data_IF_242923663269
#
_entry.id   IF_242923663269
#
_cell.length_a   1.000
_cell.length_b   1.000
_cell.length_c   1.000
_cell.angle_alpha   90.00
_cell.angle_beta   90.00
_cell.angle_gamma   90.00
#
_symmetry.space_group_name_H-M   'P 1'
#
loop_
_entity.id
_entity.type
_entity.pdbx_description
1 polymer ?
#
# COMPACT_ATOMS: atom_id res chain seq x y z
N UNK A 1 3.69 -24.85 -0.11
CA UNK A 1 3.88 -24.39 1.22
C UNK A 1 4.94 -25.09 2.10
N UNK A 2 5.33 -26.38 2.12
CA UNK A 2 6.14 -27.10 2.18
C UNK A 2 7.78 -26.88 2.97
N UNK A 3 7.98 -25.80 1.96
CA UNK A 3 9.57 -25.48 2.22
C UNK A 3 9.52 -24.28 3.11
N UNK A 4 8.57 -23.94 3.74
CA UNK A 4 8.51 -22.83 4.73
C UNK A 4 7.91 -22.74 5.74
N UNK A 5 7.30 -24.23 5.96
CA UNK A 5 6.43 -24.74 7.09
C UNK A 5 6.90 -24.63 8.41
N UNK A 6 8.10 -25.49 8.24
CA UNK A 6 9.33 -25.21 9.88
C UNK A 6 9.55 -24.19 10.13
N UNK A 7 9.84 -22.97 9.63
CA UNK A 7 9.92 -21.37 9.94
C UNK A 7 9.03 -20.59 9.92
N UNK A 8 7.70 -20.74 9.19
CA UNK A 8 6.61 -19.82 8.95
C UNK A 8 5.22 -20.39 9.11
N UNK A 9 5.11 -21.79 9.91
CA UNK A 9 3.86 -22.08 10.03
C UNK A 9 2.60 -21.10 9.66
N UNK A 10 2.99 -20.67 10.96
CA UNK A 10 1.94 -19.14 11.77
C UNK A 10 1.20 -18.64 9.87
N UNK A 11 2.40 -18.20 9.41
CA UNK A 11 2.03 -17.22 8.08
C UNK A 11 1.53 -18.10 6.77
N UNK A 12 1.91 -19.31 6.98
CA UNK A 12 1.14 -20.27 6.10
C UNK A 12 -0.21 -20.29 6.21
N UNK A 13 -0.67 -20.70 7.71
CA UNK A 13 -1.78 -21.03 7.69
C UNK A 13 -2.88 -19.76 7.41
N UNK A 14 -2.28 -18.90 7.72
CA UNK A 14 -2.58 -17.14 7.59
C UNK A 14 -3.37 -17.34 5.88
N UNK A 15 -2.60 -17.61 5.08
CA UNK A 15 -2.00 -17.51 3.79
C UNK A 15 -3.12 -18.20 3.17
N UNK A 16 -3.09 -19.00 3.50
CA UNK A 16 -4.11 -20.51 3.18
C UNK A 16 -5.29 -20.31 3.04
N UNK A 17 -5.83 -19.30 4.38
CA UNK A 17 -7.14 -18.68 4.72
C UNK A 17 -7.38 -18.05 3.92
N UNK A 18 -6.53 -16.77 3.10
CA UNK A 18 -7.01 -15.77 2.17
C UNK A 18 -6.56 -16.45 1.16
N UNK A 19 -6.09 -17.22 0.84
CA UNK A 19 -5.50 -17.76 -0.38
C UNK A 19 -6.41 -17.52 -1.99
N UNK A 20 -7.72 -17.66 -1.26
CA UNK A 20 -8.77 -17.49 -2.89
C UNK A 20 -9.19 -16.14 -2.93
N UNK A 21 -9.00 -15.35 -2.03
CA UNK A 21 -9.27 -13.67 -2.35
C UNK A 21 -7.63 -13.15 -2.96
N UNK A 22 -6.59 -13.88 -2.71
CA UNK A 22 -5.11 -13.04 -3.25
C UNK A 22 -5.12 -13.52 -4.17
N UNK A 23 -5.56 -14.84 -4.96
CA UNK A 23 -5.79 -15.06 -6.29
C UNK A 23 -6.73 -14.31 -7.24
N UNK A 24 -7.96 -13.62 -6.95
CA UNK A 24 -8.90 -13.20 -7.57
C UNK A 24 -8.09 -12.31 -8.92
N UNK A 25 -7.32 -11.56 -8.54
CA UNK A 25 -6.23 -10.78 -9.36
C UNK A 25 -5.63 -11.84 -11.07
N UNK A 26 -5.67 -12.68 -10.69
CA UNK A 26 -5.68 -13.66 -11.69
C UNK A 26 -6.86 -13.66 -13.04
N UNK A 27 -8.29 -13.44 -12.46
CA UNK A 27 -9.68 -13.18 -13.45
C UNK A 27 -9.02 -11.99 -14.21
N UNK A 28 -7.83 -11.07 -13.38
CA UNK A 28 -8.04 -10.19 -14.91
C UNK A 28 -7.41 -10.05 -16.55
N UNK A 29 -7.44 -9.32 -16.81
CA UNK A 29 -6.64 -9.24 -18.11
C UNK A 29 -5.01 -9.30 -17.63
N UNK A 30 -4.36 -10.35 -18.73
CA UNK A 30 -2.86 -10.01 -18.40
C UNK A 30 -2.39 -8.70 -18.52
N UNK A 31 -2.69 -7.76 -18.97
CA UNK A 31 -2.35 -6.23 -19.32
C UNK A 31 -2.45 -5.45 -18.05
N UNK A 32 -3.11 -5.63 -17.27
CA UNK A 32 -3.39 -4.93 -15.86
C UNK A 32 -2.82 -5.38 -14.97
N UNK A 33 -2.64 -7.10 -15.07
CA UNK A 33 -1.89 -7.69 -13.51
C UNK A 33 -0.56 -6.75 -12.92
N UNK A 34 0.93 -6.58 -13.60
CA UNK A 34 1.21 -6.05 -13.60
C UNK A 34 1.15 -4.58 -12.24
N UNK A 35 0.20 -3.94 -13.05
CA UNK A 35 -0.32 -2.34 -11.84
C UNK A 35 -0.83 -3.21 -10.66
N UNK A 36 -1.47 -4.24 -10.85
CA UNK A 36 -2.15 -4.92 -9.56
C UNK A 36 -1.29 -5.36 -8.27
N UNK A 37 -0.28 -6.67 -8.92
CA UNK A 37 0.64 -7.48 -8.37
C UNK A 37 2.12 -6.05 -7.07
N UNK A 38 2.05 -4.95 -8.67
CA UNK A 38 3.20 -3.85 -7.78
C UNK A 38 2.67 -2.98 -6.83
N UNK A 39 3.79 -3.08 -6.23
CA UNK A 39 3.37 -2.11 -4.63
C UNK A 39 3.99 -1.31 -4.22
N UNK A 40 4.56 -0.25 -5.52
CA UNK A 40 5.19 0.84 -5.78
C UNK A 40 4.37 2.15 -6.29
N UNK A 41 3.13 1.75 -6.14
CA UNK A 41 2.38 2.90 -5.74
C UNK A 41 1.96 3.37 -4.53
N UNK A 42 1.37 2.07 -3.39
CA UNK A 42 1.39 2.18 -2.02
C UNK A 42 2.22 2.14 -1.42
N UNK A 43 3.84 2.07 -1.91
CA UNK A 43 4.94 2.32 -1.22
C UNK A 43 5.35 3.74 -1.53
N UNK A 44 5.50 3.99 -2.58
CA UNK A 44 5.52 5.45 -2.97
C UNK A 44 4.71 6.42 -2.14
N UNK A 45 3.92 6.56 -2.02
CA UNK A 45 2.67 6.92 -1.15
C UNK A 45 3.00 7.15 0.65
N UNK A 46 3.04 5.94 1.25
CA UNK A 46 3.63 5.25 2.17
C UNK A 46 4.91 6.50 2.82
N UNK A 47 5.78 6.12 1.83
CA UNK A 47 7.37 6.74 1.78
C UNK A 47 7.19 8.43 2.11
N UNK A 48 6.43 8.85 0.66
CA UNK A 48 6.00 10.27 1.06
C UNK A 48 5.54 10.81 2.54
N UNK A 49 4.10 10.09 3.06
CA UNK A 49 3.99 10.31 3.86
C UNK A 49 4.81 10.51 5.15
N UNK A 50 5.30 9.07 5.60
CA UNK A 50 6.46 9.19 6.16
C UNK A 50 7.40 10.48 6.64
N UNK A 51 8.05 10.52 5.33
CA UNK A 51 9.06 11.40 4.88
C UNK A 51 8.62 13.13 5.32
N UNK A 52 7.06 13.34 5.02
CA UNK A 52 6.53 14.65 5.60
C UNK A 52 6.36 14.88 6.56
N UNK A 53 5.70 13.53 7.60
CA UNK A 53 4.68 13.82 8.84
C UNK A 53 6.94 13.45 10.33
N UNK A 54 7.82 12.48 9.04
CA UNK A 54 8.79 12.54 10.58
C UNK A 54 9.20 14.24 10.95
N UNK A 55 9.26 15.07 10.31
CA UNK A 55 9.33 16.54 11.09
C UNK A 55 8.16 17.36 11.91
N UNK A 56 7.22 16.84 11.83
CA UNK A 56 5.67 16.99 13.07
C UNK A 56 6.05 16.14 14.12
N UNK A 57 6.03 16.75 15.25
CA UNK A 57 6.67 16.30 16.53
C UNK A 57 4.76 15.69 17.08
N UNK A 58 3.72 16.39 16.58
CA UNK A 58 2.66 16.08 16.92
C UNK A 58 1.31 16.68 16.41
N UNK A 59 0.04 15.92 15.87
CA UNK A 59 -0.96 17.09 15.60
C UNK A 59 -2.26 17.18 16.52
N UNK A 60 -2.33 18.96 16.82
CA UNK A 60 -2.93 18.85 18.03
C UNK A 60 -4.24 18.88 17.85
N UNK A 61 -5.15 17.90 16.92
CA UNK A 61 -6.01 17.62 16.73
C UNK A 61 -6.37 16.36 15.41
N UNK A 62 -7.26 15.63 15.23
CA UNK A 62 -7.65 14.55 14.76
C UNK A 62 -7.65 15.26 13.32
N UNK A 63 -8.94 16.32 13.06
CA UNK A 63 -8.83 17.30 11.57
C UNK A 63 -7.31 18.03 11.25
N UNK A 64 -6.73 18.45 12.06
CA UNK A 64 -5.05 18.59 11.81
C UNK A 64 -4.55 17.55 11.02
N UNK A 65 -4.58 16.36 11.26
CA UNK A 65 -4.18 15.46 10.97
C UNK A 65 -4.51 14.88 9.53
N UNK A 66 -5.80 14.87 9.52
CA UNK A 66 -6.88 14.69 7.97
C UNK A 66 -6.70 16.17 7.25
N UNK A 67 -6.17 16.58 7.81
CA UNK A 67 -6.13 18.18 6.79
C UNK A 67 -4.38 17.98 6.41
N UNK A 68 -3.64 17.84 7.33
CA UNK A 68 -2.38 17.68 6.75
C UNK A 68 -2.26 16.35 5.29
N UNK A 69 -2.85 15.14 5.60
CA UNK A 69 -2.73 14.04 4.53
C UNK A 69 -3.29 14.43 3.35
N UNK A 70 -4.68 14.61 3.65
CA UNK A 70 -5.57 15.33 2.90
C UNK A 70 -4.59 16.40 1.74
N UNK A 71 -4.20 17.13 2.04
CA UNK A 71 -3.01 18.41 1.39
C UNK A 71 -2.15 17.04 0.56
N UNK A 72 -1.50 15.88 1.48
CA UNK A 72 -0.18 16.00 0.80
C UNK A 72 -0.75 14.79 -0.42
N UNK A 73 -2.45 14.03 -0.03
CA UNK A 73 -2.90 13.27 -1.39
C UNK A 73 -3.24 13.64 -2.46
N UNK A 74 -3.83 15.25 -2.54
CA UNK A 74 -4.01 16.19 -3.74
C UNK A 74 -2.76 16.25 -4.36
N UNK A 75 -1.67 16.87 -4.11
CA UNK A 75 -0.47 17.52 -4.15
C UNK A 75 0.50 16.15 -4.54
N UNK A 76 -0.17 14.59 -4.21
CA UNK A 76 0.62 13.36 -5.07
C UNK A 76 0.16 13.27 -6.09
N UNK A 77 -1.39 13.22 -6.33
CA UNK A 77 -2.16 13.24 -7.44
C UNK A 77 -1.78 14.18 -8.50
N UNK A 78 -1.70 15.18 -8.17
CA UNK A 78 -1.33 16.22 -9.01
C UNK A 78 0.04 15.79 -9.68
N UNK A 79 1.13 16.13 -9.28
CA UNK A 79 2.80 15.20 -9.76
C UNK A 79 2.29 14.10 -10.45
N UNK A 80 1.48 13.04 -10.07
CA UNK A 80 1.41 11.89 -10.75
C UNK A 80 0.39 12.03 -11.90
N UNK A 81 -0.42 12.77 -12.34
CA UNK A 81 -1.12 13.27 -13.09
C UNK A 81 -0.50 13.70 -14.14
N UNK A 82 0.58 14.91 -13.63
CA UNK A 82 1.53 15.78 -14.67
C UNK A 82 2.28 14.84 -15.08
N UNK A 83 2.76 12.95 -14.87
CA UNK A 83 4.03 12.34 -15.29
C UNK A 83 3.36 11.51 -16.39
N UNK A 84 1.77 11.78 -16.86
CA UNK A 84 1.59 11.12 -18.21
C UNK A 84 1.44 12.21 -19.04
#
# INVERSE_FOLDING_TARGET
YDKYDSKYSSMIKNLQKIEEDLLVFYQYPKQIRPSIYSTNMIESINNMIKRKTKPKSEFPTEESLDNFLGVQAIGYNDRNANRT
#
